data_IF_178440448548
#
_entry.id   IF_178440448548
#
_cell.length_a   1.000
_cell.length_b   1.000
_cell.length_c   1.000
_cell.angle_alpha   90.00
_cell.angle_beta   90.00
_cell.angle_gamma   90.00
#
_symmetry.space_group_name_H-M   'P 1'
#
loop_
_entity.id
_entity.type
_entity.pdbx_description
1 polymer ?
#
# COMPACT_ATOMS: atom_id res chain seq x y z
N UNK A 1 -12.97 11.75 2.04
CA UNK A 1 -12.28 11.42 3.02
C UNK A 1 -11.63 10.31 2.79
N UNK A 2 -10.34 9.95 3.44
CA UNK A 2 -9.12 8.99 2.69
C UNK A 2 -8.62 8.39 4.11
N UNK A 3 -8.69 7.13 4.61
CA UNK A 3 -7.47 6.67 5.65
C UNK A 3 -6.42 6.85 5.52
N UNK A 4 -5.44 7.44 6.14
CA UNK A 4 -3.95 7.80 6.01
C UNK A 4 -3.34 7.14 7.08
N UNK A 5 -2.22 6.02 7.04
CA UNK A 5 -0.84 5.58 7.52
C UNK A 5 0.15 6.25 8.39
N UNK A 6 0.24 6.04 9.79
CA UNK A 6 1.17 7.24 10.55
C UNK A 6 2.10 6.38 10.59
N UNK A 7 3.14 6.85 10.74
CA UNK A 7 4.69 5.87 11.29
C UNK A 7 4.67 6.45 12.44
N UNK A 8 5.48 5.43 13.33
CA UNK A 8 5.46 5.90 15.31
C UNK A 8 6.16 6.95 15.46
N UNK A 9 6.62 7.53 14.55
CA UNK A 9 7.43 8.80 14.61
C UNK A 9 6.73 10.11 14.01
N UNK A 10 4.99 10.07 13.88
CA UNK A 10 4.06 10.58 13.37
C UNK A 10 4.42 11.16 11.88
N UNK A 11 5.24 10.90 11.32
CA UNK A 11 5.46 11.12 9.68
C UNK A 11 4.09 10.22 9.37
N UNK A 12 3.54 11.13 8.21
CA UNK A 12 2.71 10.51 7.26
C UNK A 12 3.54 9.12 6.23
N UNK A 13 2.27 8.21 6.19
CA UNK A 13 3.65 6.64 5.50
C UNK A 13 3.34 7.52 3.43
N UNK A 14 4.00 6.78 2.75
CA UNK A 14 3.73 7.77 1.25
C UNK A 14 2.72 5.94 0.99
N UNK A 15 1.78 6.28 -0.48
CA UNK A 15 1.22 5.54 -0.65
C UNK A 15 1.60 4.52 -1.05
N UNK A 16 1.21 3.31 -0.98
CA UNK A 16 1.97 1.70 -1.33
C UNK A 16 2.50 1.30 -0.01
N UNK A 17 2.20 1.13 1.03
CA UNK A 17 2.99 0.91 2.77
C UNK A 17 2.51 -0.61 2.39
N UNK A 18 3.26 -1.37 2.07
CA UNK A 18 3.64 -2.56 1.75
C UNK A 18 4.29 -3.69 2.91
N UNK A 19 3.19 -4.52 3.91
CA UNK A 19 3.54 -5.79 4.72
C UNK A 19 3.42 -6.73 4.30
N UNK A 20 4.42 -7.73 4.34
CA UNK A 20 4.84 -9.10 3.60
C UNK A 20 4.67 -9.97 4.88
N UNK A 21 3.42 -10.31 4.40
CA UNK A 21 2.87 -11.83 5.43
C UNK A 21 3.99 -13.43 5.01
N UNK A 22 3.35 -14.77 5.17
CA UNK A 22 3.87 -15.54 4.85
C UNK A 22 3.43 -16.31 3.30
N UNK A 23 2.01 -16.09 3.33
CA UNK A 23 2.03 -15.97 1.88
C UNK A 23 0.57 -14.92 1.32
N UNK A 24 0.52 -13.70 2.02
CA UNK A 24 0.22 -12.41 1.59
C UNK A 24 0.78 -10.90 2.13
N UNK A 25 0.56 -10.42 0.93
CA UNK A 25 0.73 -9.05 0.72
C UNK A 25 -0.25 -8.04 0.93
N UNK A 26 -0.10 -7.45 2.17
CA UNK A 26 -1.18 -6.45 2.86
C UNK A 26 -0.65 -4.97 2.09
N UNK A 27 -1.46 -4.14 1.82
CA UNK A 27 -0.97 -2.69 1.45
C UNK A 27 -2.03 -1.50 2.12
N UNK A 28 -1.19 -1.58 3.08
CA UNK A 28 -1.87 -1.01 4.29
C UNK A 28 -2.07 1.11 4.21
N UNK A 29 -1.83 1.16 3.19
CA UNK A 29 -1.31 2.64 2.73
C UNK A 29 -2.16 2.69 1.27
N UNK A 30 -2.73 2.23 0.72
CA UNK A 30 -3.54 1.96 -0.49
C UNK A 30 -3.92 3.60 -0.94
N UNK A 31 -3.86 4.64 -2.24
CA UNK A 31 -4.62 5.38 -2.77
C UNK A 31 -6.12 5.08 -2.52
N UNK A 32 -7.15 6.09 -2.52
CA UNK A 32 -7.96 6.26 -2.45
C UNK A 32 -8.98 6.82 -3.57
N UNK A 33 -10.24 6.08 -4.27
CA UNK A 33 -10.41 4.75 -3.64
C UNK A 33 -9.68 3.61 -4.30
N UNK A 34 -9.13 2.74 -3.54
CA UNK A 34 -8.41 1.70 -4.12
C UNK A 34 -8.39 0.64 -5.05
N UNK A 35 -9.88 0.28 -5.37
CA UNK A 35 -11.12 0.23 -6.30
C UNK A 35 -10.51 0.73 -7.62
N UNK A 36 -10.29 1.78 -8.05
CA UNK A 36 -9.61 2.46 -8.70
C UNK A 36 -8.20 2.62 -9.23
N UNK A 37 -7.25 2.91 -8.26
CA UNK A 37 -5.92 2.39 -8.03
C UNK A 37 -5.25 1.01 -8.21
N UNK A 38 -5.71 0.08 -8.40
CA UNK A 38 -6.05 -1.15 -8.00
C UNK A 38 -5.09 -1.35 -9.36
N UNK A 39 -5.24 -0.91 -10.56
CA UNK A 39 -3.88 -1.57 -11.55
C UNK A 39 -2.47 -0.85 -11.08
N UNK A 40 -2.78 0.59 -10.51
CA UNK A 40 -0.87 0.82 -10.38
C UNK A 40 -0.76 0.30 -9.07
N UNK A 41 -1.30 -0.05 -7.99
CA UNK A 41 -1.21 -1.50 -7.00
C UNK A 41 -0.57 -2.48 -7.77
N UNK A 42 -1.66 -3.48 -8.31
CA UNK A 42 -1.01 -4.30 -9.09
C UNK A 42 0.47 -4.31 -9.61
N UNK A 43 0.87 -3.38 -10.35
CA UNK A 43 1.90 -3.07 -10.73
C UNK A 43 3.18 -2.85 -10.37
N UNK A 44 2.49 -1.97 -9.00
CA UNK A 44 3.82 -2.03 -8.17
C UNK A 44 4.30 -3.53 -7.08
N UNK A 45 3.39 -3.91 -7.19
CA UNK A 45 3.64 -5.64 -5.90
C UNK A 45 4.58 -6.29 -7.22
N UNK A 46 3.83 -6.35 -9.02
CA UNK A 46 4.05 -6.70 -9.65
C UNK A 46 5.58 -6.43 -9.73
N UNK A 47 6.51 -6.08 -9.80
CA UNK A 47 7.83 -4.95 -10.05
C UNK A 47 8.49 -5.78 -8.89
N UNK A 48 8.16 -5.82 -7.69
CA UNK A 48 8.39 -6.47 -6.66
C UNK A 48 9.03 -8.11 -6.59
N UNK A 49 8.25 -8.95 -7.76
CA UNK A 49 8.47 -10.03 -7.82
C UNK A 49 9.91 -10.51 -8.18
N UNK A 50 10.56 -11.36 -7.75
CA UNK A 50 11.54 -11.56 -8.66
C UNK A 50 11.80 -12.07 -10.13
#
# INVERSE_FOLDING_TARGET
VRAQALMPDGKLADDFLIMKGKNSIHVCNAPSPAATASLEIGRFIAKQLP
#
